data_IF_606968647792
#
_entry.id   IF_606968647792
#
_cell.length_a   1.000
_cell.length_b   1.000
_cell.length_c   1.000
_cell.angle_alpha   90.00
_cell.angle_beta   90.00
_cell.angle_gamma   90.00
#
_symmetry.space_group_name_H-M   'P 1'
#
loop_
_entity.id
_entity.type
_entity.pdbx_description
1 polymer ?
#
# COMPACT_ATOMS: atom_id res chain seq x y z
N UNK A 1 -63.41 7.60 1.11
CA UNK A 1 -64.52 7.16 0.23
C UNK A 1 -64.55 5.58 0.62
N UNK A 2 -63.61 4.38 1.29
CA UNK A 2 -62.96 3.51 0.71
C UNK A 2 -63.82 2.68 2.58
N UNK A 3 -63.77 3.75 3.33
CA UNK A 3 -64.17 3.21 4.51
C UNK A 3 -65.67 3.45 4.71
N UNK A 4 -66.26 4.11 3.91
CA UNK A 4 -67.90 3.68 3.73
C UNK A 4 -68.00 2.84 3.03
N UNK A 5 -67.68 2.11 1.97
CA UNK A 5 -67.72 1.09 1.12
C UNK A 5 -67.57 -0.04 2.09
N UNK A 6 -66.40 -0.44 2.99
CA UNK A 6 -66.34 -1.16 3.82
C UNK A 6 -67.36 -1.14 5.21
N UNK A 7 -68.05 -0.29 5.28
CA UNK A 7 -69.08 -0.47 6.19
C UNK A 7 -70.27 -0.59 5.45
N UNK A 8 -70.21 -0.73 4.26
CA UNK A 8 -71.92 -0.88 4.10
C UNK A 8 -71.72 -2.51 3.09
N UNK A 9 -70.65 -3.36 2.92
CA UNK A 9 -69.93 -4.49 2.62
C UNK A 9 -70.57 -5.28 4.03
N UNK A 10 -69.62 -4.94 5.42
CA UNK A 10 -69.86 -5.37 6.21
C UNK A 10 -71.54 -5.38 6.82
N UNK A 11 -72.12 -4.18 6.22
CA UNK A 11 -73.74 -4.22 6.70
C UNK A 11 -74.69 -5.29 5.82
N UNK A 12 -74.55 -5.01 4.98
CA UNK A 12 -74.76 -6.26 3.57
C UNK A 12 -74.72 -7.71 3.91
N UNK A 13 -73.00 -8.03 4.68
CA UNK A 13 -72.80 -9.71 5.18
C UNK A 13 -73.95 -9.92 6.22
N UNK A 14 -73.80 -8.87 6.95
CA UNK A 14 -74.93 -9.47 8.18
C UNK A 14 -76.35 -9.48 7.98
N UNK A 15 -76.44 -8.57 6.93
CA UNK A 15 -78.13 -8.37 6.79
C UNK A 15 -78.03 -10.44 5.80
N UNK A 16 -76.84 -10.38 5.07
CA UNK A 16 -77.23 -11.96 4.18
C UNK A 16 -77.02 -12.57 5.10
N UNK A 17 -76.52 -12.65 6.46
CA UNK A 17 -76.33 -13.74 7.28
C UNK A 17 -77.72 -13.78 8.28
N UNK A 18 -78.29 -13.07 8.32
CA UNK A 18 -79.67 -13.18 8.63
C UNK A 18 -80.82 -13.63 8.11
N UNK A 19 -81.00 -13.52 6.69
CA UNK A 19 -81.71 -13.98 5.59
C UNK A 19 -81.03 -15.40 5.62
N UNK A 20 -80.08 -15.91 5.47
CA UNK A 20 -79.67 -17.05 5.37
C UNK A 20 -80.33 -18.08 6.63
N UNK A 21 -80.36 -17.63 7.87
CA UNK A 21 -80.60 -17.89 9.10
C UNK A 21 -81.94 -18.21 9.09
N UNK A 22 -82.33 -16.95 8.82
CA UNK A 22 -83.83 -17.56 8.70
C UNK A 22 -84.61 -18.24 7.74
N UNK A 23 -84.04 -18.44 6.36
CA UNK A 23 -84.20 -19.54 5.42
C UNK A 23 -83.99 -20.69 5.89
N UNK A 24 -82.79 -21.13 6.18
CA UNK A 24 -83.13 -22.46 7.00
C UNK A 24 -83.68 -22.71 8.51
N UNK A 25 -84.13 -21.64 9.50
CA UNK A 25 -85.06 -22.02 10.27
C UNK A 25 -86.07 -22.27 9.85
N UNK A 26 -86.54 -21.61 8.37
CA UNK A 26 -88.29 -22.28 7.63
C UNK A 26 -88.38 -23.05 6.97
N UNK A 27 -87.03 -23.62 6.66
CA UNK A 27 -86.93 -25.18 6.16
C UNK A 27 -86.40 -26.00 6.88
N UNK A 28 -86.18 -25.84 8.29
CA UNK A 28 -87.11 -26.94 9.80
C UNK A 28 -87.78 -26.80 9.78
N UNK A 29 -88.49 -25.71 10.16
CA UNK A 29 -89.85 -25.70 10.19
C UNK A 29 -90.82 -26.44 9.44
N UNK A 30 -90.48 -26.46 8.02
CA UNK A 30 -91.33 -27.37 6.59
C UNK A 30 -91.31 -28.65 7.19
N UNK A 31 -89.69 -29.10 7.44
CA UNK A 31 -89.33 -30.16 7.17
C UNK A 31 -89.95 -31.11 8.90
N UNK A 32 -90.05 -30.12 9.80
CA UNK A 32 -90.47 -30.88 11.01
C UNK A 32 -92.53 -30.74 11.11
N UNK A 33 -93.09 -29.69 10.24
CA UNK A 33 -93.74 -29.81 9.91
C UNK A 33 -94.57 -31.17 9.08
N UNK A 34 -93.53 -31.16 7.97
CA UNK A 34 -93.83 -32.75 7.07
C UNK A 34 -94.06 -33.93 7.99
N UNK A 35 -92.91 -34.13 9.16
CA UNK A 35 -92.72 -35.27 10.00
C UNK A 35 -93.86 -35.22 10.59
N UNK A 36 -94.61 -34.22 10.95
CA UNK A 36 -95.91 -34.29 11.80
C UNK A 36 -96.99 -34.35 11.22
N UNK A 37 -96.70 -34.20 10.16
CA UNK A 37 -98.12 -34.96 8.80
C UNK A 37 -98.07 -36.19 8.52
N UNK A 38 -96.50 -36.66 8.78
CA UNK A 38 -96.24 -38.03 8.19
C UNK A 38 -96.29 -38.70 10.03
N UNK A 39 -96.12 -37.98 10.76
CA UNK A 39 -96.31 -39.26 12.14
C UNK A 39 -97.95 -38.74 12.09
N UNK A 40 -99.01 -38.17 11.81
CA UNK A 40 -100.08 -37.88 12.11
C UNK A 40 -101.11 -38.72 11.13
N UNK A 41 -100.47 -39.60 9.74
CA UNK A 41 -100.83 -40.50 9.09
C UNK A 41 -100.71 -41.89 9.13
N UNK A 42 -100.52 -41.93 10.64
CA UNK A 42 -100.89 -43.31 10.78
C UNK A 42 -101.91 -44.37 11.27
N UNK A 43 -103.16 -43.88 10.33
CA UNK A 43 -104.04 -44.29 10.56
C UNK A 43 -105.16 -44.19 9.22
N UNK A 44 -104.84 -44.90 7.89
CA UNK A 44 -105.98 -45.31 7.62
C UNK A 44 -105.68 -45.41 6.17
N UNK A 45 -105.56 -46.88 5.68
CA UNK A 45 -105.45 -47.51 4.55
C UNK A 45 -107.03 -47.04 3.84
N UNK A 46 -107.00 -46.61 3.18
CA UNK A 46 -108.25 -46.25 2.11
C UNK A 46 -108.16 -47.18 0.94
N UNK A 47 -108.12 -48.32 1.14
CA UNK A 47 -108.57 -49.20 -0.13
C UNK A 47 -110.02 -49.18 0.52
N UNK A 48 -110.40 -47.89 -0.58
CA UNK A 48 -112.22 -48.38 -1.04
C UNK A 48 -112.26 -49.33 -2.54
N UNK A 49 -113.50 -49.59 -2.61
CA UNK A 49 -113.96 -50.75 -3.60
C UNK A 49 -113.72 -50.26 -4.62
N UNK A 50 -113.80 -50.81 -6.11
CA UNK A 50 -113.85 -50.06 -7.36
C UNK A 50 -115.46 -49.47 -7.91
N UNK A 51 -116.39 -50.15 -6.60
CA UNK A 51 -117.65 -49.82 -7.23
C UNK A 51 -118.39 -48.56 -6.43
N UNK A 52 -117.62 -47.73 -5.32
CA UNK A 52 -118.16 -46.83 -4.44
C UNK A 52 -117.70 -45.79 -5.18
N UNK A 53 -116.97 -45.70 -6.23
CA UNK A 53 -116.98 -44.24 -6.38
C UNK A 53 -117.48 -44.04 -8.41
N UNK A 54 -118.46 -44.50 -8.42
CA UNK A 54 -118.62 -44.83 -9.91
C UNK A 54 -117.82 -44.74 -11.05
N UNK A 55 -116.64 -45.44 -10.78
CA UNK A 55 -115.98 -45.82 -11.83
C UNK A 55 -116.18 -46.93 -13.19
N UNK A 56 -115.61 -47.30 -14.32
CA UNK A 56 -115.86 -48.38 -15.13
C UNK A 56 -114.97 -49.28 -14.60
N UNK A 57 -115.50 -50.66 -14.73
CA UNK A 57 -115.11 -51.91 -13.94
C UNK A 57 -113.46 -52.23 -15.06
N UNK A 58 -113.21 -51.63 -15.86
CA UNK A 58 -111.88 -52.08 -16.46
C UNK A 58 -111.17 -50.27 -16.40
N UNK A 59 -111.35 -49.71 -15.04
CA UNK A 59 -109.84 -48.87 -14.85
C UNK A 59 -109.55 -49.77 -13.53
N UNK A 60 -108.14 -49.36 -13.91
CA UNK A 60 -106.73 -50.27 -13.06
C UNK A 60 -106.77 -49.02 -11.96
N UNK A 61 -107.05 -48.70 -10.54
CA UNK A 61 -106.88 -47.71 -9.95
C UNK A 61 -105.53 -47.63 -9.14
N UNK A 62 -104.97 -48.94 -9.34
CA UNK A 62 -103.52 -49.32 -9.00
C UNK A 62 -102.50 -48.55 -10.03
N UNK A 63 -102.88 -47.97 -11.32
CA UNK A 63 -101.84 -47.51 -12.30
C UNK A 63 -101.53 -46.33 -11.90
N UNK A 64 -102.33 -45.19 -11.50
CA UNK A 64 -102.08 -44.32 -10.63
C UNK A 64 -101.38 -44.84 -9.60
N UNK A 65 -100.97 -45.08 -8.87
CA UNK A 65 -99.90 -45.45 -7.86
C UNK A 65 -98.37 -46.03 -8.30
N UNK A 66 -98.68 -46.62 -9.31
CA UNK A 66 -97.59 -47.72 -9.67
C UNK A 66 -96.50 -46.63 -11.17
N UNK A 67 -97.41 -45.57 -11.24
CA UNK A 67 -96.94 -44.40 -11.79
C UNK A 67 -96.22 -43.67 -11.03
N UNK A 68 -96.41 -43.27 -9.96
CA UNK A 68 -95.65 -42.56 -9.12
C UNK A 68 -94.67 -42.96 -8.35
N UNK A 69 -94.70 -44.30 -8.15
CA UNK A 69 -93.90 -45.40 -7.62
C UNK A 69 -92.81 -45.38 -8.42
N UNK A 70 -92.84 -45.14 -9.74
CA UNK A 70 -91.84 -45.46 -10.75
C UNK A 70 -91.19 -43.86 -10.63
N UNK A 71 -92.20 -42.75 -10.76
CA UNK A 71 -91.57 -41.63 -10.82
C UNK A 71 -90.92 -40.88 -9.65
N UNK A 72 -90.77 -41.41 -8.35
CA UNK A 72 -90.25 -41.57 -7.41
C UNK A 72 -89.14 -42.15 -7.50
N UNK A 73 -88.81 -43.28 -7.84
CA UNK A 73 -87.85 -44.42 -7.89
C UNK A 73 -87.02 -43.60 -8.73
N UNK A 74 -87.21 -43.12 -10.42
CA UNK A 74 -86.10 -42.23 -10.80
C UNK A 74 -85.88 -41.18 -10.57
N UNK A 75 -86.79 -40.69 -9.79
CA UNK A 75 -86.22 -39.32 -9.19
C UNK A 75 -85.59 -39.83 -8.04
N UNK A 76 -84.93 -40.72 -7.32
CA UNK A 76 -84.46 -41.12 -6.39
C UNK A 76 -82.99 -41.41 -6.94
N UNK A 77 -83.08 -42.04 -7.68
CA UNK A 77 -81.73 -42.71 -8.86
C UNK A 77 -80.98 -41.18 -9.55
N UNK A 78 -81.91 -40.22 -9.84
CA UNK A 78 -81.53 -39.19 -10.41
C UNK A 78 -80.94 -38.24 -9.64
N UNK A 79 -81.39 -38.03 -8.34
CA UNK A 79 -80.58 -37.31 -7.24
C UNK A 79 -79.60 -38.00 -6.40
N UNK A 80 -79.72 -39.70 -6.42
CA UNK A 80 -78.09 -39.60 -6.14
C UNK A 80 -77.08 -39.95 -7.02
N UNK A 81 -77.09 -40.13 -8.28
CA UNK A 81 -76.65 -39.93 -9.34
C UNK A 81 -76.11 -38.23 -8.74
N UNK A 82 -76.73 -37.15 -9.03
CA UNK A 82 -76.37 -36.03 -9.15
C UNK A 82 -75.37 -35.55 -7.79
N UNK A 83 -75.81 -36.50 -6.46
CA UNK A 83 -75.13 -36.01 -5.00
C UNK A 83 -73.94 -36.82 -5.44
N UNK A 84 -73.63 -38.12 -6.30
CA UNK A 84 -72.11 -38.57 -6.23
C UNK A 84 -71.59 -37.78 -7.26
N UNK A 85 -72.07 -37.09 -8.28
CA UNK A 85 -71.42 -36.41 -9.00
C UNK A 85 -70.72 -35.28 -8.78
N UNK A 86 -71.61 -34.54 -7.68
CA UNK A 86 -71.19 -33.17 -7.27
C UNK A 86 -69.90 -33.39 -6.03
N UNK A 87 -70.07 -34.52 -5.69
CA UNK A 87 -68.90 -35.13 -4.54
C UNK A 87 -67.70 -35.72 -5.33
N UNK A 88 -67.98 -35.96 -7.06
CA UNK A 88 -66.75 -36.19 -7.72
C UNK A 88 -66.26 -35.18 -8.16
N UNK A 89 -67.16 -33.90 -8.34
CA UNK A 89 -66.33 -32.73 -8.89
C UNK A 89 -65.95 -31.70 -7.76
N UNK A 90 -66.16 -32.06 -6.37
CA UNK A 90 -65.34 -31.44 -5.60
C UNK A 90 -63.99 -31.67 -5.26
N UNK A 91 -64.23 -33.13 -5.22
CA UNK A 91 -62.77 -34.10 -5.10
C UNK A 91 -61.99 -33.41 -6.49
N UNK A 92 -62.09 -33.69 -7.23
CA UNK A 92 -61.27 -33.03 -8.71
C UNK A 92 -61.00 -31.65 -8.32
N UNK A 93 -61.94 -30.26 -8.11
CA UNK A 93 -61.63 -29.10 -7.72
C UNK A 93 -60.27 -29.22 -6.28
N UNK A 94 -60.26 -29.90 -5.58
CA UNK A 94 -58.80 -30.01 -4.14
C UNK A 94 -58.11 -30.27 -5.02
N UNK A 95 -58.12 -31.14 -5.90
CA UNK A 95 -56.84 -31.47 -7.02
C UNK A 95 -56.24 -30.62 -7.55
N UNK A 96 -57.32 -30.09 -8.30
CA UNK A 96 -56.63 -28.70 -9.32
C UNK A 96 -56.22 -27.77 -7.89
N UNK A 97 -56.93 -27.58 -7.04
CA UNK A 97 -56.39 -26.30 -6.43
C UNK A 97 -54.69 -27.03 -5.68
N UNK A 98 -54.56 -27.92 -5.16
CA UNK A 98 -53.42 -28.51 -4.80
C UNK A 98 -52.34 -28.49 -6.24
N UNK A 99 -52.68 -28.50 -7.04
CA UNK A 99 -51.69 -28.53 -8.30
C UNK A 99 -51.28 -26.67 -8.54
N UNK A 100 -52.44 -25.71 -8.35
CA UNK A 100 -52.44 -24.57 -8.49
C UNK A 100 -51.70 -24.18 -7.43
N UNK A 101 -51.78 -24.54 -6.74
CA UNK A 101 -51.00 -24.05 -5.20
C UNK A 101 -49.19 -24.34 -5.20
N UNK A 102 -49.06 -25.73 -5.89
CA UNK A 102 -47.66 -26.13 -6.30
C UNK A 102 -47.36 -25.65 -7.43
N UNK A 103 -47.82 -25.05 -8.28
CA UNK A 103 -47.20 -24.46 -9.89
C UNK A 103 -46.92 -22.81 -9.59
N UNK A 104 -47.74 -22.33 -8.74
CA UNK A 104 -47.97 -21.44 -7.99
C UNK A 104 -46.76 -20.82 -7.49
N UNK A 105 -46.20 -21.84 -6.36
CA UNK A 105 -45.06 -22.12 -5.36
C UNK A 105 -43.63 -22.00 -6.37
N UNK A 106 -43.48 -22.78 -7.32
CA UNK A 106 -42.61 -23.26 -8.45
C UNK A 106 -42.55 -22.11 -9.07
N UNK A 107 -43.58 -21.53 -9.86
CA UNK A 107 -43.38 -19.96 -10.46
C UNK A 107 -42.49 -19.07 -9.48
N UNK A 108 -42.41 -19.05 -8.34
CA UNK A 108 -41.89 -18.23 -7.78
C UNK A 108 -40.39 -18.63 -7.04
N UNK A 109 -40.38 -19.79 -7.07
CA UNK A 109 -38.49 -20.37 -6.61
C UNK A 109 -38.16 -20.20 -7.92
N UNK A 110 -38.48 -20.45 -9.48
CA UNK A 110 -38.04 -20.29 -10.39
C UNK A 110 -37.83 -18.94 -11.15
N UNK A 111 -38.84 -17.77 -10.61
CA UNK A 111 -39.01 -16.49 -10.87
C UNK A 111 -37.44 -16.11 -9.81
N UNK A 112 -37.28 -16.45 -8.76
CA UNK A 112 -36.37 -16.20 -7.76
C UNK A 112 -34.59 -16.65 -8.32
N UNK A 113 -34.63 -17.91 -8.48
CA UNK A 113 -33.19 -18.84 -9.61
C UNK A 113 -33.10 -17.86 -10.62
N UNK A 114 -33.89 -17.12 -11.69
CA UNK A 114 -34.21 -16.34 -13.27
C UNK A 114 -32.92 -15.10 -12.54
N UNK A 115 -33.70 -14.36 -11.58
CA UNK A 115 -33.52 -13.25 -10.86
C UNK A 115 -31.93 -13.22 -10.09
N UNK A 116 -31.14 -14.35 -9.53
CA UNK A 116 -30.09 -14.60 -9.02
C UNK A 116 -29.20 -14.95 -10.33
N UNK A 117 -29.55 -15.89 -11.16
CA UNK A 117 -28.89 -16.16 -12.55
C UNK A 117 -28.34 -15.00 -13.46
N UNK A 118 -29.44 -14.02 -13.44
CA UNK A 118 -29.40 -12.45 -14.34
C UNK A 118 -28.57 -11.37 -13.13
N UNK A 119 -27.62 -11.89 -12.20
CA UNK A 119 -27.19 -10.98 -11.52
C UNK A 119 -25.19 -11.58 -11.97
N UNK A 120 -25.19 -12.61 -11.96
CA UNK A 120 -24.00 -13.64 -12.27
C UNK A 120 -23.26 -12.59 -13.20
N UNK A 121 -23.38 -12.40 -14.22
CA UNK A 121 -22.71 -11.06 -15.46
C UNK A 121 -21.96 -9.95 -14.61
N UNK A 122 -23.00 -9.66 -13.53
CA UNK A 122 -22.68 -8.22 -12.89
C UNK A 122 -21.46 -8.91 -12.11
N UNK A 123 -21.38 -9.59 -11.28
CA UNK A 123 -20.23 -9.87 -10.41
C UNK A 123 -19.20 -10.56 -11.15
N UNK A 124 -18.73 -11.04 -12.28
CA UNK A 124 -18.15 -11.31 -13.17
C UNK A 124 -17.43 -9.91 -13.94
N UNK A 125 -18.41 -8.97 -14.17
CA UNK A 125 -18.45 -7.81 -14.34
C UNK A 125 -17.35 -6.78 -12.93
N UNK A 126 -17.67 -7.40 -12.19
CA UNK A 126 -16.80 -6.68 -10.82
C UNK A 126 -15.51 -7.24 -10.77
N UNK A 127 -15.61 -8.73 -10.53
CA UNK A 127 -14.12 -9.46 -10.34
C UNK A 127 -13.07 -9.37 -11.42
N UNK A 128 -13.81 -8.83 -12.61
CA UNK A 128 -12.89 -8.28 -13.92
C UNK A 128 -12.34 -6.62 -13.86
N UNK A 129 -12.89 -6.31 -12.92
CA UNK A 129 -12.16 -4.62 -12.53
C UNK A 129 -11.93 -4.36 -11.32
N UNK A 130 -12.30 -5.85 -10.43
CA UNK A 130 -10.87 -6.34 -9.36
C UNK A 130 -9.74 -6.42 -10.03
N UNK A 131 -9.76 -7.78 -10.75
CA UNK A 131 -8.32 -8.06 -11.44
C UNK A 131 -8.18 -7.13 -12.43
N UNK A 132 -8.33 -5.70 -12.98
CA UNK A 132 -7.44 -4.75 -13.64
C UNK A 132 -6.82 -3.87 -12.26
N UNK A 133 -7.87 -3.79 -11.34
CA UNK A 133 -7.42 -3.03 -10.30
C UNK A 133 -5.80 -3.59 -9.83
N UNK A 134 -6.06 -4.79 -9.54
CA UNK A 134 -4.86 -5.48 -8.82
C UNK A 134 -3.35 -5.37 -9.91
N UNK A 135 -4.20 -6.12 -10.78
CA UNK A 135 -2.66 -5.57 -11.80
C UNK A 135 -2.32 -4.14 -12.03
N UNK A 136 -2.80 -2.96 -11.98
CA UNK A 136 -2.41 -1.98 -12.03
C UNK A 136 -1.37 -1.69 -10.14
N UNK A 137 -2.07 -2.78 -9.54
CA UNK A 137 -1.15 -2.30 -8.21
C UNK A 137 -0.10 -3.02 -8.17
N UNK A 138 -0.07 -3.90 -8.98
CA UNK A 138 1.19 -5.14 -9.25
C UNK A 138 2.19 -4.03 -9.79
N UNK A 139 1.73 -3.59 -11.17
CA UNK A 139 2.99 -2.80 -12.27
C UNK A 139 3.14 -1.47 -11.39
N UNK A 140 2.68 -0.86 -10.35
CA UNK A 140 2.92 0.44 -9.28
C UNK A 140 4.08 0.21 -8.29
N UNK A 141 3.97 -1.53 -8.13
CA UNK A 141 4.71 -2.16 -7.13
C UNK A 141 6.19 -2.71 -7.84
N UNK A 142 6.12 -2.59 -8.95
CA UNK A 142 7.59 -2.76 -9.61
C UNK A 142 7.83 -1.61 -10.14
N UNK A 143 7.06 -0.86 -10.51
CA UNK A 143 7.99 0.66 -10.64
C UNK A 143 8.62 0.97 -9.44
N UNK A 144 8.03 0.97 -8.56
CA UNK A 144 8.20 1.23 -6.65
C UNK A 144 9.86 0.34 -6.82
N UNK A 145 9.59 -0.75 -6.65
CA UNK A 145 11.03 -1.28 -6.82
C UNK A 145 12.20 -1.16 -7.64
N UNK A 146 11.81 -0.68 -8.73
CA UNK A 146 12.90 -0.25 -10.04
C UNK A 146 13.58 1.16 -9.02
N UNK A 147 12.57 2.29 -8.89
CA UNK A 147 13.01 2.96 -8.27
C UNK A 147 14.00 2.96 -7.30
N UNK A 148 13.30 2.47 -6.36
CA UNK A 148 14.35 1.80 -5.31
C UNK A 148 15.59 1.20 -5.10
N UNK A 149 15.65 0.80 -6.30
CA UNK A 149 16.86 -0.03 -6.96
C UNK A 149 17.46 1.03 -7.12
N UNK A 150 17.52 2.05 -8.08
CA UNK A 150 17.90 3.31 -8.34
C UNK A 150 18.18 4.10 -7.25
N UNK A 151 17.80 4.13 -6.08
CA UNK A 151 17.77 5.12 -4.89
C UNK A 151 18.41 4.37 -4.08
N UNK A 152 18.87 2.90 -3.79
CA UNK A 152 20.38 2.37 -3.43
C UNK A 152 21.48 2.37 -4.13
N UNK A 153 21.73 2.57 -5.32
CA UNK A 153 22.58 2.73 -6.51
C UNK A 153 23.17 4.12 -5.76
N UNK A 154 22.06 5.06 -6.02
CA UNK A 154 22.38 6.46 -5.61
C UNK A 154 23.21 7.00 -4.29
N UNK A 155 22.66 6.14 -3.46
CA UNK A 155 22.96 6.20 -2.03
C UNK A 155 24.76 5.85 -1.87
N UNK A 156 24.99 4.63 -2.66
CA UNK A 156 26.08 3.90 -2.80
C UNK A 156 26.99 4.71 -3.27
N UNK A 157 26.99 5.31 -4.14
CA UNK A 157 27.38 6.42 -5.02
C UNK A 157 27.68 7.60 -4.28
N UNK A 158 26.79 8.29 -3.74
CA UNK A 158 26.98 9.42 -2.37
C UNK A 158 28.13 8.52 -1.37
N UNK A 159 28.25 8.01 -1.12
CA UNK A 159 28.97 7.56 0.32
C UNK A 159 30.21 7.47 -0.23
N UNK A 160 30.20 6.74 -2.03
CA UNK A 160 31.87 6.40 -2.16
C UNK A 160 32.45 8.06 -2.38
N UNK A 161 31.67 8.96 -2.80
CA UNK A 161 32.11 10.20 -3.23
C UNK A 161 32.74 10.94 -1.87
N UNK A 162 31.76 10.72 -0.82
CA UNK A 162 31.96 11.56 0.40
C UNK A 162 33.38 10.77 0.86
N UNK A 163 33.16 9.60 1.01
CA UNK A 163 34.71 9.03 1.08
C UNK A 163 36.42 8.74 0.35
N UNK A 164 36.21 9.33 -0.89
CA UNK A 164 37.13 10.04 -2.05
C UNK A 164 37.86 11.14 -1.24
N UNK A 165 36.46 12.39 -0.82
CA UNK A 165 36.33 13.77 -0.48
C UNK A 165 37.33 13.30 0.72
N UNK A 166 36.83 13.01 2.01
CA UNK A 166 37.43 12.79 2.59
C UNK A 166 39.14 12.47 2.49
N UNK A 167 39.22 11.01 1.66
CA UNK A 167 40.66 11.40 2.09
C UNK A 167 41.56 11.61 1.18
N UNK A 168 41.04 12.82 0.13
CA UNK A 168 41.39 13.76 -0.58
C UNK A 168 41.91 14.77 0.48
N UNK A 169 40.94 15.00 1.23
CA UNK A 169 41.19 16.10 2.25
C UNK A 169 42.20 15.63 3.21
N UNK A 170 42.57 14.97 3.63
CA UNK A 170 43.21 13.75 4.55
C UNK A 170 44.94 14.23 4.03
N UNK A 171 44.95 13.59 2.72
CA UNK A 171 45.98 13.92 1.82
C UNK A 171 46.76 15.31 1.85
N UNK A 172 46.20 16.01 1.24
CA UNK A 172 46.21 17.87 1.27
C UNK A 172 46.14 17.85 2.69
N UNK A 173 45.85 17.72 3.79
CA UNK A 173 46.19 18.31 5.07
C UNK A 173 48.04 17.49 5.70
N UNK A 174 47.85 16.34 4.93
CA UNK A 174 49.02 15.84 5.26
C UNK A 174 50.56 16.29 4.18
N UNK A 175 50.22 16.54 3.55
CA UNK A 175 51.19 17.37 2.16
C UNK A 175 51.51 18.97 3.28
N UNK A 176 50.66 19.65 3.29
CA UNK A 176 50.80 21.06 4.01
C UNK A 176 51.91 20.77 5.03
N UNK A 177 51.29 19.72 6.25
CA UNK A 177 51.91 19.43 7.45
C UNK A 177 53.55 19.08 6.53
N UNK A 178 53.69 18.16 5.54
CA UNK A 178 54.85 18.07 5.46
C UNK A 178 55.85 19.10 4.91
N UNK A 179 55.03 20.08 4.22
CA UNK A 179 55.77 21.01 3.62
C UNK A 179 56.11 22.43 4.91
N UNK A 180 55.25 22.51 5.71
CA UNK A 180 55.94 23.04 7.01
C UNK A 180 56.72 22.96 7.91
N UNK A 181 56.42 21.38 7.81
CA UNK A 181 58.15 20.88 8.51
C UNK A 181 59.40 21.19 7.47
N UNK A 182 59.31 20.54 6.68
CA UNK A 182 60.33 21.15 6.01
C UNK A 182 61.00 22.12 5.56
N UNK A 183 59.95 23.19 5.69
CA UNK A 183 60.18 24.45 5.87
C UNK A 183 61.02 25.01 7.07
N UNK A 184 60.49 24.27 8.28
CA UNK A 184 60.69 24.99 9.59
C UNK A 184 62.25 24.17 9.54
N UNK A 185 62.72 23.02 9.10
CA UNK A 185 63.82 22.49 8.76
C UNK A 185 64.95 23.41 8.46
N UNK A 186 64.39 23.90 6.99
CA UNK A 186 65.02 24.98 6.33
C UNK A 186 65.52 25.88 7.15
N UNK A 187 65.31 26.34 8.03
CA UNK A 187 64.78 28.11 8.35
C UNK A 187 65.80 27.62 9.72
N UNK A 188 65.87 26.25 10.18
CA UNK A 188 66.81 26.06 11.29
C UNK A 188 68.27 25.83 10.39
N UNK A 189 68.80 25.27 9.66
CA UNK A 189 69.58 24.86 8.97
C UNK A 189 70.29 26.10 8.50
N UNK A 190 69.34 27.04 7.93
CA UNK A 190 69.89 28.67 7.42
C UNK A 190 70.32 29.25 9.05
N UNK A 191 69.61 29.31 9.77
CA UNK A 191 69.82 29.77 11.31
C UNK A 191 71.49 29.33 11.50
N UNK A 192 71.68 28.17 11.67
CA UNK A 192 72.55 27.12 12.45
C UNK A 192 73.60 27.98 10.97
N UNK A 193 73.54 28.17 10.03
CA UNK A 193 74.51 28.59 8.97
C UNK A 193 74.85 30.09 9.04
N UNK A 194 74.17 31.00 9.82
CA UNK A 194 74.39 32.27 9.46
C UNK A 194 75.07 32.11 11.10
N UNK A 195 74.69 32.01 11.79
CA UNK A 195 75.26 31.62 13.73
C UNK A 195 77.14 30.76 13.55
N UNK A 196 77.04 29.84 12.51
CA UNK A 196 78.41 30.07 11.76
C UNK A 196 79.34 30.71 11.61
N UNK A 197 78.55 31.33 10.70
CA UNK A 197 79.42 32.40 9.83
C UNK A 197 79.44 33.63 10.80
N UNK A 198 79.02 34.17 11.80
CA UNK A 198 78.91 35.09 12.52
C UNK A 198 80.29 34.50 13.48
N UNK A 199 79.82 33.74 14.25
CA UNK A 199 81.40 33.35 14.99
C UNK A 199 82.69 33.01 14.35
N UNK A 200 82.41 32.32 12.86
CA UNK A 200 83.65 32.87 12.06
C UNK A 200 84.36 34.12 11.77
N UNK A 201 83.32 35.08 11.59
CA UNK A 201 83.62 36.90 11.62
C UNK A 201 84.31 36.99 12.52
N UNK A 202 83.55 36.80 13.63
CA UNK A 202 83.91 37.17 15.22
C UNK A 202 85.12 36.48 15.66
N UNK A 203 85.64 35.57 14.97
CA UNK A 203 86.66 34.91 15.02
C UNK A 203 88.07 35.40 14.20
N UNK A 204 87.48 35.93 13.47
CA UNK A 204 88.49 36.41 12.25
C UNK A 204 88.72 37.85 12.54
N UNK A 205 87.72 38.69 13.04
CA UNK A 205 88.04 40.05 13.91
C UNK A 205 88.75 39.86 15.16
N UNK A 206 88.84 38.70 16.09
CA UNK A 206 89.63 39.24 16.69
C UNK A 206 90.97 39.05 17.15
N UNK A 207 90.96 37.85 15.54
CA UNK A 207 92.83 37.58 15.63
C UNK A 207 93.41 38.73 14.76
N UNK A 208 92.62 39.31 14.20
CA UNK A 208 92.96 40.82 13.21
C UNK A 208 93.13 41.68 14.12
N UNK A 209 91.72 42.25 15.20
CA UNK A 209 92.78 43.10 16.30
C UNK A 209 93.92 42.51 17.17
N UNK A 210 94.21 41.13 17.47
CA UNK A 210 95.16 40.99 18.21
C UNK A 210 97.17 41.32 17.14
N UNK A 211 96.50 41.40 16.18
CA UNK A 211 97.45 41.00 15.13
C UNK A 211 98.18 42.67 15.16
N UNK A 212 97.16 43.35 15.00
CA UNK A 212 96.98 45.16 15.09
C UNK A 212 97.72 45.64 16.35
N UNK A 213 97.40 45.31 17.82
CA UNK A 213 97.76 45.40 18.97
C UNK A 213 99.59 45.06 18.75
N UNK A 214 99.47 43.75 18.34
CA UNK A 214 100.97 43.14 18.17
C UNK A 214 101.94 44.22 17.08
N UNK A 215 101.06 45.07 16.71
CA UNK A 215 102.34 45.55 14.95
C UNK A 215 102.34 47.03 15.93
N UNK A 216 101.79 47.30 16.39
CA UNK A 216 101.56 48.79 17.08
C UNK A 216 102.00 48.62 18.09
N UNK A 217 102.26 47.45 19.33
CA UNK A 217 103.73 47.91 19.84
C UNK A 217 104.88 47.23 19.76
N UNK A 218 104.98 46.49 18.88
CA UNK A 218 106.09 46.51 17.68
C UNK A 218 106.66 47.83 17.20
N UNK A 219 105.53 48.85 16.42
CA UNK A 219 105.80 50.12 16.10
C UNK A 219 106.43 50.96 17.27
N UNK A 220 105.64 51.03 18.52
CA UNK A 220 105.83 51.53 19.76
C UNK A 220 106.99 51.41 19.88
N UNK A 221 107.98 50.42 20.00
CA UNK A 221 109.02 49.93 20.29
C UNK A 221 109.74 50.31 19.10
N UNK A 222 109.97 50.11 18.10
CA UNK A 222 110.78 50.63 17.13
C UNK A 222 110.69 52.82 16.95
N UNK A 223 109.36 53.05 17.39
CA UNK A 223 109.68 54.48 17.58
C UNK A 223 110.42 54.89 18.69
N UNK A 224 110.63 54.22 20.06
CA UNK A 224 111.58 54.36 20.94
C UNK A 224 112.95 54.03 20.41
N UNK A 225 113.15 52.90 20.08
CA UNK A 225 114.87 52.63 19.85
C UNK A 225 115.21 53.76 18.60
N UNK A 226 114.32 54.21 17.67
CA UNK A 226 114.69 55.42 17.15
C UNK A 226 115.24 57.04 17.54
N UNK A 227 114.29 56.97 18.72
CA UNK A 227 114.65 58.69 19.15
C UNK A 227 115.69 57.71 20.25
N UNK A 228 115.83 56.31 20.81
CA UNK A 228 117.25 56.63 21.12
C UNK A 228 118.30 56.36 20.47
N UNK A 229 118.28 55.73 19.48
CA UNK A 229 119.57 55.47 18.57
C UNK A 229 119.72 56.08 17.20
N UNK A 230 118.53 57.29 16.67
CA UNK A 230 118.50 58.17 15.37
C UNK A 230 117.87 57.30 14.50
N UNK A 231 118.13 55.56 14.29
CA UNK A 231 118.06 54.93 13.28
C UNK A 231 117.09 53.77 13.53
N UNK A 232 116.05 53.38 12.68
CA UNK A 232 115.41 51.80 13.04
C UNK A 232 115.88 50.53 12.52
N UNK A 233 116.00 49.62 13.23
CA UNK A 233 116.46 48.37 12.39
C UNK A 233 115.33 47.91 11.29
N UNK A 234 116.59 47.65 10.44
CA UNK A 234 115.91 47.33 8.92
C UNK A 234 115.28 46.49 9.14
N UNK A 235 114.08 45.56 8.83
CA UNK A 235 113.69 44.17 8.87
C UNK A 235 114.53 43.78 7.84
N UNK A 236 115.44 43.13 7.83
CA UNK A 236 115.94 41.74 6.95
C UNK A 236 114.82 41.09 5.95
N UNK A 237 114.82 41.63 4.74
CA UNK A 237 114.29 40.63 4.01
C UNK A 237 115.03 39.75 3.73
N UNK A 238 115.01 38.62 4.32
CA UNK A 238 115.50 37.09 3.86
C UNK A 238 114.48 36.92 3.06
N UNK A 239 114.39 37.76 2.22
CA UNK A 239 113.41 37.26 0.30
C UNK A 239 114.32 37.11 -0.63
N UNK A 240 115.11 35.42 -0.44
CA UNK A 240 115.55 35.65 -1.94
C UNK A 240 114.84 35.68 -3.55
N UNK A 241 115.63 37.10 -4.11
CA UNK A 241 114.60 36.78 -5.56
C UNK A 241 114.89 35.88 -6.42
N UNK A 242 113.46 34.65 -6.37
CA UNK A 242 113.25 34.28 -7.58
C UNK A 242 112.28 34.95 -8.22
N UNK A 243 112.68 35.02 -9.56
CA UNK A 243 112.45 36.04 -10.54
C UNK A 243 111.07 35.10 -11.49
N UNK A 244 110.25 35.13 -10.69
CA UNK A 244 109.25 34.70 -11.67
C UNK A 244 108.35 35.89 -12.18
N UNK A 245 108.33 35.32 -13.93
CA UNK A 245 107.70 36.81 -14.58
C UNK A 245 106.23 36.09 -14.24
N UNK A 246 105.07 37.35 -14.31
CA UNK A 246 103.95 37.18 -14.62
C UNK A 246 103.68 36.48 -15.47
N UNK A 247 104.16 36.17 -16.55
CA UNK A 247 103.46 35.15 -17.33
C UNK A 247 103.47 33.89 -17.52
N UNK A 248 104.09 33.27 -16.04
CA UNK A 248 103.94 31.84 -15.64
C UNK A 248 102.99 31.87 -14.61
N UNK A 249 102.05 32.35 -14.48
CA UNK A 249 100.85 32.17 -13.49
C UNK A 249 99.75 31.69 -14.23
N UNK A 250 99.70 30.39 -14.11
CA UNK A 250 97.87 29.56 -14.74
C UNK A 250 97.28 29.71 -13.40
N UNK A 251 96.15 30.57 -13.62
CA UNK A 251 94.90 30.96 -12.67
C UNK A 251 93.74 29.62 -12.87
N UNK A 252 94.16 29.00 -13.88
CA UNK A 252 93.07 28.07 -13.90
C UNK A 252 93.30 26.90 -12.39
N UNK A 253 94.03 26.52 -12.17
CA UNK A 253 94.38 25.91 -10.70
C UNK A 253 93.91 26.83 -9.80
N UNK A 254 92.29 26.88 -9.01
CA UNK A 254 91.36 27.46 -7.96
C UNK A 254 91.54 26.77 -7.12
N UNK A 255 91.96 25.58 -6.50
CA UNK A 255 92.32 25.09 -5.43
C UNK A 255 93.39 25.39 -4.49
N UNK A 256 94.72 25.21 -4.99
CA UNK A 256 95.91 26.02 -4.50
C UNK A 256 95.81 27.39 -4.22
N UNK A 257 95.37 28.06 -5.06
CA UNK A 257 95.58 29.82 -5.11
C UNK A 257 94.71 30.79 -4.26
N UNK A 258 93.28 30.01 -4.06
CA UNK A 258 92.61 30.42 -3.15
C UNK A 258 92.99 29.91 -1.30
N UNK A 259 93.86 28.96 -1.25
CA UNK A 259 94.32 28.59 -0.05
C UNK A 259 95.57 29.35 0.28
N UNK A 260 96.67 29.34 -0.55
CA UNK A 260 97.27 30.24 -0.60
C UNK A 260 96.95 32.17 -0.30
N UNK A 261 96.16 32.58 -0.90
CA UNK A 261 95.65 33.76 -0.37
C UNK A 261 95.07 33.62 0.88
N UNK A 262 93.82 32.68 1.33
CA UNK A 262 93.80 32.97 2.13
C UNK A 262 94.93 32.53 3.63
N UNK A 263 95.83 31.77 3.09
CA UNK A 263 96.89 31.53 4.05
C UNK A 263 97.81 33.08 4.02
N UNK A 264 97.45 33.55 3.09
CA UNK A 264 98.67 35.10 2.99
C UNK A 264 97.52 36.13 3.91
N UNK A 265 96.50 35.96 3.34
CA UNK A 265 95.27 36.68 4.57
C UNK A 265 95.22 36.72 5.86
N UNK A 266 95.31 35.07 5.90
CA UNK A 266 94.85 35.04 7.76
C UNK A 266 96.37 34.07 8.53
N UNK A 267 97.93 34.48 7.74
CA UNK A 267 99.13 34.65 8.40
C UNK A 267 99.67 35.83 8.71
#
# INVERSE_FOLDING_TARGET
>A
MLSSLRKKLNNALAEASIITENLQQQYRQRVQNSDNLSRSRSSSSLILSPSELGLPPNVNVAAGCNLLAKYEEDWRIIHQNNEDNARKAEEVAKQIQGIESKMNQQQVVMSDLVHCLSAIPNVVLKLKTCQETLREVQQLGESVEKELEKLEDLCAECELEEYMLEKQCELSKFKQKKMEELESYRQKVAAEHQERIRLHEEKLRTIQKERQAVFDDAFRHDLKEFKENGHIPKIAKDIKPAAISLEEVDLDDISETKDALEEFLNG
#
